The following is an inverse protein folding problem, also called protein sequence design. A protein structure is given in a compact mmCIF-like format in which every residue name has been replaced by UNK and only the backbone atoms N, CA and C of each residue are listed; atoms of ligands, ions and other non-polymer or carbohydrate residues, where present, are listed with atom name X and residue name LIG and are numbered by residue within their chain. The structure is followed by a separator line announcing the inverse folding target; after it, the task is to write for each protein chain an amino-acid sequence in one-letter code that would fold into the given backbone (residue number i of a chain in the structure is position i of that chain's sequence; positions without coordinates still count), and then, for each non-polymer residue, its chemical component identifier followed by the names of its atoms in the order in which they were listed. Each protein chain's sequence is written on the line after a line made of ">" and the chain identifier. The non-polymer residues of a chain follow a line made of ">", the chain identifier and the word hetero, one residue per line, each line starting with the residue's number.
data_IF_627696157025
#
_entry.id   IF_627696157025
#
_cell.length_a   1.000
_cell.length_b   1.000
_cell.length_c   1.000
_cell.angle_alpha   90.00
_cell.angle_beta   90.00
_cell.angle_gamma   90.00
#
_symmetry.space_group_name_H-M   'P 1'
#
loop_
_entity.id
_entity.type
_entity.pdbx_description
1 polymer ?
#
# COMPACT_ATOMS: atom_id res chain seq x y z
N UNK A 1 17.82 19.94 1.16
CA UNK A 1 16.67 19.43 0.54
C UNK A 1 15.64 18.61 1.73
N UNK A 2 14.64 18.67 2.32
CA UNK A 2 14.28 17.81 2.96
C UNK A 2 13.07 16.72 2.13
N UNK A 3 13.89 15.60 2.14
CA UNK A 3 12.83 14.51 1.50
C UNK A 3 11.60 14.06 2.12
N UNK A 4 11.08 14.67 1.44
CA UNK A 4 9.06 14.41 2.25
C UNK A 4 9.20 12.87 2.65
N UNK A 5 8.69 12.78 3.69
CA UNK A 5 8.10 11.30 4.05
C UNK A 5 7.38 10.72 3.27
N UNK A 6 7.42 9.39 3.72
CA UNK A 6 7.07 8.46 2.61
C UNK A 6 5.55 8.54 1.69
N UNK A 7 4.66 8.70 3.24
CA UNK A 7 3.23 8.69 2.49
C UNK A 7 2.88 10.48 1.94
N UNK A 8 3.27 11.04 2.77
CA UNK A 8 3.89 12.72 1.93
C UNK A 8 3.75 12.54 -0.18
N UNK A 9 4.74 11.43 -0.22
CA UNK A 9 5.31 11.25 -1.80
C UNK A 9 3.58 10.18 -2.23
N UNK A 10 3.46 9.34 -1.65
CA UNK A 10 2.58 8.54 -2.05
C UNK A 10 1.21 9.75 -2.01
N UNK A 11 0.70 10.72 -1.56
CA UNK A 11 -0.03 11.61 -1.52
C UNK A 11 -0.04 12.84 -3.22
N UNK A 12 1.51 13.26 -3.16
CA UNK A 12 1.11 14.00 -4.28
C UNK A 12 1.51 13.23 -5.44
N UNK A 13 1.70 12.14 -4.98
CA UNK A 13 1.98 11.33 -7.01
C UNK A 13 0.50 10.73 -7.11
N UNK A 14 -0.74 10.73 -5.93
CA UNK A 14 -1.79 10.35 -6.26
C UNK A 14 -2.89 11.66 -6.68
N UNK A 15 -2.37 12.49 -6.02
CA UNK A 15 -3.11 13.78 -6.82
C UNK A 15 -2.59 14.06 -7.99
N UNK A 16 -1.46 13.93 -8.95
CA UNK A 16 -0.69 14.30 -9.61
C UNK A 16 -1.30 13.42 -11.05
N UNK A 17 -1.42 12.24 -10.70
CA UNK A 17 -2.22 11.02 -11.49
C UNK A 17 -3.95 11.27 -11.39
N UNK A 18 -4.37 12.55 -11.26
CA UNK A 18 -5.96 13.27 -10.77
C UNK A 18 -6.82 11.84 -10.57
N UNK A 19 -6.30 11.04 -9.57
CA UNK A 19 -6.98 9.67 -8.86
C UNK A 19 -8.19 10.21 -8.08
N UNK A 20 -8.95 10.11 -7.73
CA UNK A 20 -10.20 10.66 -6.97
C UNK A 20 -9.95 10.36 -5.49
N UNK A 21 -10.41 11.23 -4.67
CA UNK A 21 -9.80 11.40 -3.08
C UNK A 21 -9.93 10.32 -2.55
N UNK A 22 -11.22 9.22 -2.67
CA UNK A 22 -11.28 8.02 -2.10
C UNK A 22 -10.48 6.72 -2.61
N UNK A 23 -9.99 6.68 -3.66
CA UNK A 23 -8.71 6.60 -4.36
C UNK A 23 -7.27 6.48 -3.30
N UNK A 24 -7.06 7.98 -3.06
CA UNK A 24 -6.35 8.34 -2.16
C UNK A 24 -6.25 7.98 -0.73
N UNK A 25 -7.72 7.68 -0.04
CA UNK A 25 -7.77 7.10 1.42
C UNK A 25 -7.25 5.47 1.10
N UNK A 26 -7.75 5.15 -0.01
CA UNK A 26 -8.12 3.79 0.25
C UNK A 26 -5.96 3.07 -0.39
N UNK A 27 -5.56 4.01 -0.68
CA UNK A 27 -4.34 3.34 -1.40
C UNK A 27 -3.48 3.81 0.09
N UNK A 28 -3.72 4.74 0.80
CA UNK A 28 -2.88 4.94 1.93
C UNK A 28 -2.87 4.04 3.18
N UNK A 29 -4.45 3.75 3.13
CA UNK A 29 -4.86 2.97 4.14
C UNK A 29 -4.29 1.51 3.69
N UNK A 30 -3.82 1.16 2.75
CA UNK A 30 -3.26 -0.21 2.55
C UNK A 30 -1.84 -0.62 2.60
N UNK A 31 -1.37 0.57 1.85
CA UNK A 31 0.03 0.77 2.20
C UNK A 31 0.28 1.00 3.30
N UNK A 32 -0.22 1.47 4.53
CA UNK A 32 -0.12 1.94 6.13
C UNK A 32 -0.17 0.72 6.39
N UNK A 33 -1.28 -0.64 6.34
CA UNK A 33 -1.30 -2.05 6.50
C UNK A 33 -0.42 -3.16 6.26
N UNK A 34 0.53 -2.83 4.82
CA UNK A 34 1.47 -3.56 4.69
C UNK A 34 2.16 -3.31 5.17
N UNK A 35 2.85 -1.94 5.82
CA UNK A 35 4.16 -1.04 6.58
C UNK A 35 4.61 -1.57 8.07
N UNK A 36 2.88 -1.95 8.57
CA UNK A 36 2.62 -2.07 9.61
C UNK A 36 2.76 -3.86 9.71
N UNK A 37 2.27 -4.77 9.35
CA UNK A 37 2.35 -6.06 8.92
C UNK A 37 4.20 -6.36 8.64
N UNK A 38 4.84 -5.49 8.04
CA UNK A 38 6.16 -5.90 8.12
C UNK A 38 6.83 -4.90 8.91
N UNK A 39 6.71 -4.71 10.16
CA UNK A 39 7.14 -4.23 11.52
C UNK A 39 7.39 -2.82 11.20
N UNK A 40 7.08 -2.21 10.51
CA UNK A 40 7.60 -0.22 10.16
C UNK A 40 8.83 -0.74 8.70
N UNK A 41 9.40 -1.81 8.82
CA UNK A 41 9.93 -1.55 7.76
C UNK A 41 9.76 -1.07 6.36
N UNK A 42 10.93 -0.32 5.74
CA UNK A 42 10.55 0.45 5.09
C UNK A 42 10.31 -0.02 3.45
N UNK A 43 9.31 0.34 2.93
CA UNK A 43 9.28 -0.37 1.45
C UNK A 43 10.15 -0.62 0.23
N UNK A 44 10.83 0.32 0.53
CA UNK A 44 12.39 0.61 -0.70
C UNK A 44 13.09 -0.55 -0.11
N UNK A 45 13.39 -1.51 0.93
CA UNK A 45 14.20 -2.75 1.53
C UNK A 45 13.26 -3.79 1.54
N UNK A 46 12.12 -3.67 0.98
CA UNK A 46 10.60 -4.52 0.85
C UNK A 46 10.32 -5.18 -1.09
N UNK A 47 9.93 -5.83 -1.40
CA UNK A 47 9.46 -6.45 -2.87
C UNK A 47 8.56 -6.96 -2.72
N UNK A 48 8.60 -8.03 -4.04
CA UNK A 48 7.48 -9.31 -4.02
C UNK A 48 7.32 -10.31 -2.86
N UNK A 49 8.44 -10.72 -2.53
CA UNK A 49 7.85 -11.82 -1.42
C UNK A 49 7.11 -11.06 -0.24
N UNK A 50 7.60 -9.36 0.63
CA UNK A 50 7.22 -8.83 1.15
C UNK A 50 5.61 -8.97 0.60
N UNK A 51 5.24 -8.44 -0.52
CA UNK A 51 4.16 -8.50 -1.10
C UNK A 51 2.75 -9.62 -1.03
N UNK A 52 3.57 -10.26 -1.36
CA UNK A 52 2.65 -11.90 -1.39
C UNK A 52 2.57 -12.10 -0.26
N UNK A 53 3.45 -12.16 0.52
CA UNK A 53 3.11 -12.48 2.28
C UNK A 53 1.71 -12.09 2.86
N UNK A 54 2.17 -10.21 2.90
CA UNK A 54 0.42 -9.76 2.99
C UNK A 54 -0.32 -9.93 2.69
N UNK A 55 -0.45 -10.48 1.06
CA UNK A 55 -1.72 -10.04 0.10
C UNK A 55 -2.26 -11.99 0.60
N UNK A 56 -1.47 -12.56 0.72
CA UNK A 56 -1.57 -14.15 1.72
C UNK A 56 -1.97 -13.93 2.86
N UNK A 57 -1.28 -13.71 3.95
CA UNK A 57 -2.17 -13.16 5.47
C UNK A 57 -3.55 -12.59 5.12
N UNK A 58 -3.64 -11.65 3.94
CA UNK A 58 -5.50 -10.84 3.94
C UNK A 58 -6.45 -12.00 3.06
N UNK A 59 -5.75 -13.17 2.86
CA UNK A 59 -6.96 -13.61 2.10
C UNK A 59 -7.12 -15.16 3.22
N UNK A 60 -5.96 -15.71 3.82
CA UNK A 60 -5.71 -16.54 4.95
C UNK A 60 -6.71 -16.18 5.97
N UNK A 61 -5.95 -15.65 6.59
CA UNK A 61 -6.26 -14.73 8.18
C UNK A 61 -7.07 -14.07 8.21
N UNK A 62 -6.98 -12.45 7.22
CA UNK A 62 -8.41 -12.20 7.50
C UNK A 62 -8.91 -12.26 6.58
N UNK A 63 -9.20 -13.35 6.03
CA UNK A 63 -10.76 -13.91 5.05
C UNK A 63 -11.05 -13.09 4.15
N UNK A 64 -10.19 -11.77 4.11
CA UNK A 64 -10.86 -10.62 2.83
C UNK A 64 -11.52 -11.07 1.43
N UNK A 65 -12.59 -10.59 1.19
CA UNK A 65 -13.07 -11.16 -0.57
C UNK A 65 -11.52 -10.61 -0.85
N UNK A 66 -11.85 -11.80 -2.66
CA UNK A 66 -10.65 -11.69 -3.54
C UNK A 66 -11.03 -9.88 -4.03
N UNK A 67 -11.96 -9.25 -4.36
CA UNK A 67 -12.09 -7.99 -4.55
C UNK A 67 -11.37 -7.09 -3.08
N UNK A 68 -11.02 -7.13 -1.92
CA UNK A 68 -10.54 -6.51 -0.65
C UNK A 68 -8.91 -6.71 -1.27
N UNK A 69 -8.83 -7.76 -1.56
CA UNK A 69 -7.49 -8.39 -2.26
C UNK A 69 -6.73 -7.60 -2.88
N UNK A 70 -7.63 -7.47 -4.22
CA UNK A 70 -6.97 -6.89 -5.09
C UNK A 70 -6.97 -5.19 -4.99
N UNK A 71 -8.02 -4.81 -4.31
CA UNK A 71 -7.47 -2.86 -3.77
C UNK A 71 -6.22 -2.45 -2.85
N UNK A 72 -5.86 -3.81 -1.88
CA UNK A 72 -4.76 -3.96 -1.26
C UNK A 72 -3.26 -4.17 -2.92
N UNK A 73 -3.97 -5.20 -3.38
CA UNK A 73 -2.72 -5.18 -4.45
C UNK A 73 -2.54 -3.90 -5.42
N UNK A 74 -3.62 -3.25 -5.49
CA UNK A 74 -3.34 -2.13 -6.32
C UNK A 74 -2.69 -0.92 -5.66
N UNK A 75 -3.04 -0.27 -4.74
CA UNK A 75 -2.18 0.04 -3.67
C UNK A 75 -0.80 0.03 -3.77
N UNK A 76 -0.63 -1.75 -3.73
CA UNK A 76 1.08 -1.95 -3.25
C UNK A 76 1.71 -1.84 -5.09
N UNK A 77 0.88 -1.96 -6.01
CA UNK A 77 1.58 -1.93 -7.22
C UNK A 77 1.64 -0.56 -7.90
N UNK A 78 0.94 0.46 -7.35
CA UNK A 78 0.98 2.20 -7.26
C UNK A 78 2.30 2.68 -6.11
N UNK A 79 2.57 1.80 -5.11
CA UNK A 79 3.53 2.14 -4.89
C UNK A 79 4.65 1.94 -4.68
N UNK A 80 5.31 0.97 -5.68
CA UNK A 80 6.68 0.70 -6.20
C UNK A 80 6.26 1.08 -7.96
#
# INVERSE_FOLDING_TARGET
>A
MFKPKLLNQVHNAIRVKHYSIRTEEAYIHWIKRFIFFHEKRHPLYMGENEVSKFLSHLAVEGKVSASTQNQALSALLFLY
#
